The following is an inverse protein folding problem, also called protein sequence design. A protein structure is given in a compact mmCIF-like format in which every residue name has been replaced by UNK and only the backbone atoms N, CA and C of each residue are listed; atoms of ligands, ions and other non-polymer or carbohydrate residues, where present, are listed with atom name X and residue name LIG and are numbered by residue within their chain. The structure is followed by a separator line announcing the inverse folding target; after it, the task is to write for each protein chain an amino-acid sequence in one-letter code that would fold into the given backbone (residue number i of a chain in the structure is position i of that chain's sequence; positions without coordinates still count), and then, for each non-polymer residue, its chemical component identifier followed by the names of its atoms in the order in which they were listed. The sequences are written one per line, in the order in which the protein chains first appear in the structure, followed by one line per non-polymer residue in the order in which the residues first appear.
data_IF_506604068809
#
_entry.id   IF_506604068809
#
_cell.length_a   1.000
_cell.length_b   1.000
_cell.length_c   1.000
_cell.angle_alpha   90.00
_cell.angle_beta   90.00
_cell.angle_gamma   90.00
#
_symmetry.space_group_name_H-M   'P 1'
#
loop_
_entity.id
_entity.type
_entity.pdbx_description
1 polymer ?
#
# COMPACT_ATOMS: atom_id res chain seq x y z
N UNK A 1 -8.54 -21.01 -2.39
CA UNK A 1 -8.37 -20.04 -2.25
C UNK A 1 -7.13 -19.42 -2.54
N UNK A 2 -7.49 -18.87 -3.82
CA UNK A 2 -6.46 -18.18 -4.56
C UNK A 2 -6.03 -16.79 -4.27
N UNK A 3 -4.91 -15.93 -3.82
CA UNK A 3 -4.86 -14.21 -3.65
C UNK A 3 -3.22 -14.06 -4.39
N UNK A 4 -3.05 -13.53 -5.67
CA UNK A 4 -2.27 -13.09 -6.33
C UNK A 4 -1.88 -11.30 -6.18
N UNK A 5 -0.26 -11.59 -6.21
CA UNK A 5 0.20 -9.95 -6.09
C UNK A 5 0.70 -9.55 -7.85
N UNK A 6 -0.13 -8.53 -7.89
CA UNK A 6 0.14 -8.17 -9.14
C UNK A 6 1.12 -7.21 -9.71
N UNK A 7 2.08 -7.09 -8.71
CA UNK A 7 2.94 -5.98 -8.09
C UNK A 7 4.26 -5.31 -10.36
N UNK A 8 4.05 -6.23 -10.85
CA UNK A 8 4.65 -6.14 -11.94
C UNK A 8 3.79 -7.30 -13.11
N UNK A 9 2.21 -7.03 -12.88
CA UNK A 9 1.85 -7.52 -13.89
C UNK A 9 1.52 -6.79 -15.61
N UNK A 10 0.51 -5.65 -15.09
CA UNK A 10 0.65 -4.75 -16.25
C UNK A 10 0.65 -3.07 -16.17
N UNK A 11 0.82 -1.98 -16.20
CA UNK A 11 1.33 -0.57 -16.02
C UNK A 11 -0.43 -0.37 -15.61
N UNK A 12 -1.32 -0.47 -16.36
CA UNK A 12 -2.51 -0.33 -15.73
C UNK A 12 -2.91 -0.93 -14.27
N UNK A 13 -2.44 -2.31 -13.80
CA UNK A 13 -2.76 -3.03 -12.56
C UNK A 13 -1.73 -2.11 -11.66
N UNK A 14 -0.62 -1.98 -11.73
CA UNK A 14 0.46 -1.07 -10.57
C UNK A 14 0.00 0.21 -10.96
N UNK A 15 -0.76 0.78 -11.54
CA UNK A 15 -1.69 2.43 -11.76
C UNK A 15 -2.58 2.47 -10.41
N UNK A 16 -3.54 1.24 -10.96
CA UNK A 16 -4.49 1.05 -10.07
C UNK A 16 -3.84 0.99 -8.78
N UNK A 17 -2.66 -0.27 -8.57
CA UNK A 17 -2.61 -0.04 -7.35
C UNK A 17 -1.91 0.80 -6.33
N UNK A 18 -0.97 1.61 -7.13
CA UNK A 18 -0.33 2.79 -6.68
C UNK A 18 -1.87 3.92 -6.05
N UNK A 19 -3.18 4.10 -7.30
CA UNK A 19 -4.04 4.77 -6.85
C UNK A 19 -4.71 4.47 -5.64
N UNK A 20 -4.89 3.00 -5.33
CA UNK A 20 -6.06 2.67 -3.81
C UNK A 20 -4.37 2.68 -2.58
N UNK A 21 -2.90 3.19 -2.86
CA UNK A 21 -2.60 3.23 -1.28
C UNK A 21 -2.83 4.68 -0.84
N UNK A 22 -3.53 5.38 -1.85
CA UNK A 22 -3.85 6.78 -0.96
C UNK A 22 -5.42 6.32 0.36
N UNK A 23 -5.75 4.93 0.33
CA UNK A 23 -6.58 4.62 1.14
C UNK A 23 -5.99 4.37 2.35
N UNK A 24 -5.64 3.41 2.45
CA UNK A 24 -4.42 3.50 3.91
C UNK A 24 -4.15 4.33 4.16
N UNK A 25 -3.48 5.18 3.57
CA UNK A 25 -2.40 6.38 3.60
C UNK A 25 -3.50 7.54 4.54
N UNK A 26 -4.63 7.78 3.67
CA UNK A 26 -5.63 8.27 4.55
C UNK A 26 -5.95 7.94 5.47
N UNK A 27 -6.44 6.51 5.40
CA UNK A 27 -6.69 6.55 6.99
C UNK A 27 -5.86 6.24 8.62
N UNK A 28 -4.53 6.10 7.70
CA UNK A 28 -3.34 6.51 8.52
C UNK A 28 -3.54 8.10 9.23
N UNK A 29 -3.82 8.54 8.22
CA UNK A 29 -3.42 10.19 8.86
C UNK A 29 -4.91 10.52 9.48
N UNK A 30 -5.95 10.10 9.33
CA UNK A 30 -7.13 10.65 9.93
C UNK A 30 -7.05 9.88 11.30
N UNK A 31 -6.48 8.59 11.39
CA UNK A 31 -6.54 8.11 12.83
C UNK A 31 -4.94 8.76 13.52
N UNK A 32 -4.33 9.63 12.99
CA UNK A 32 -3.02 10.32 13.83
C UNK A 32 -1.96 9.14 13.93
N UNK A 33 -1.96 8.14 12.74
CA UNK A 33 -0.97 7.30 13.65
C UNK A 33 0.53 7.86 12.69
N UNK A 34 1.67 7.33 12.34
CA UNK A 34 2.55 7.56 12.08
C UNK A 34 2.90 6.97 11.08
N UNK A 35 3.01 7.63 10.12
CA UNK A 35 3.55 7.07 8.75
C UNK A 35 5.11 6.85 8.54
N UNK A 36 5.58 5.37 8.93
CA UNK A 36 6.70 5.08 9.03
C UNK A 36 6.97 3.95 7.72
N UNK A 37 8.02 3.76 7.85
CA UNK A 37 8.62 2.65 6.64
C UNK A 37 8.08 1.52 6.59
N UNK A 38 7.70 0.58 7.23
CA UNK A 38 6.65 -0.24 7.58
C UNK A 38 5.27 -0.17 6.99
N UNK A 39 4.78 0.88 7.82
CA UNK A 39 3.79 1.37 7.01
C UNK A 39 3.38 1.52 5.34
N UNK A 40 4.37 2.12 4.99
CA UNK A 40 4.36 2.77 3.62
C UNK A 40 4.68 1.46 2.53
N UNK A 41 5.48 0.32 2.88
CA UNK A 41 5.22 -0.95 2.62
C UNK A 41 3.99 -1.71 3.01
N UNK A 42 3.77 -1.95 4.03
CA UNK A 42 2.53 -2.76 4.41
C UNK A 42 1.13 -1.83 3.46
N UNK A 43 0.91 -0.60 3.24
CA UNK A 43 -0.03 -0.20 2.68
C UNK A 43 -0.03 -0.38 0.92
N UNK A 44 1.40 -0.31 0.83
CA UNK A 44 1.97 -0.78 -0.88
C UNK A 44 1.50 -2.01 -0.82
N UNK A 45 1.77 -3.19 -0.38
CA UNK A 45 1.50 -5.15 -0.65
C UNK A 45 -0.28 -4.93 -0.48
N UNK A 46 -0.75 -4.51 0.29
CA UNK A 46 -2.56 -4.70 0.50
C UNK A 46 -3.51 -4.08 -0.59
N UNK A 47 -2.56 -2.97 -1.17
CA UNK A 47 -2.67 -2.82 -2.44
C UNK A 47 -2.69 -3.58 -3.92
N UNK A 48 -2.05 -4.31 -3.95
CA UNK A 48 -1.15 -5.26 -5.18
C UNK A 48 -2.02 -6.35 -4.92
N UNK A 49 -2.53 -6.96 -3.94
CA UNK A 49 -3.65 -8.04 -3.97
C UNK A 49 -4.26 -8.28 -4.59
N UNK A 50 -4.61 -9.15 -5.70
CA UNK A 50 -5.86 -9.75 -6.26
C UNK A 50 -6.30 -10.84 -5.76
N UNK A 51 -7.81 -10.59 -5.73
CA UNK A 51 -8.43 -12.13 -4.76
C UNK A 51 -9.91 -12.10 -4.21
N UNK A 52 -10.25 -12.61 -3.50
CA UNK A 52 -11.78 -12.48 -2.96
C UNK A 52 -11.76 -11.69 -1.55
N UNK A 53 -12.34 -11.25 -0.91
CA UNK A 53 -12.08 -10.48 0.23
C UNK A 53 -11.61 -11.39 1.39
N UNK A 54 -12.08 -11.88 1.91
CA UNK A 54 -12.01 -12.90 3.27
C UNK A 54 -9.93 -13.53 2.35
N UNK A 55 -9.87 -13.96 2.01
CA UNK A 55 -8.63 -14.28 1.94
C UNK A 55 -7.24 -12.74 1.46
N UNK A 56 -8.12 -11.70 1.56
CA UNK A 56 -7.13 -10.94 1.36
C UNK A 56 -7.13 -10.29 3.17
N UNK A 57 -8.39 -10.19 4.21
CA UNK A 57 -8.58 -9.69 5.29
C UNK A 57 -7.48 -10.63 6.39
N UNK A 58 -7.44 -11.87 6.03
CA UNK A 58 -6.76 -13.77 6.49
C UNK A 58 -5.46 -13.08 6.64
N UNK A 59 -4.87 -12.58 5.13
CA UNK A 59 -3.79 -12.79 4.85
C UNK A 59 -3.28 -11.17 5.71
N UNK A 60 -4.00 -9.74 5.56
CA UNK A 60 -3.09 -9.04 5.87
C UNK A 60 -3.29 -9.18 7.38
N UNK A 61 -4.38 -9.73 7.77
CA UNK A 61 -4.10 -9.90 9.52
C UNK A 61 -3.01 -10.88 9.74
N UNK A 62 -3.15 -12.07 9.35
CA UNK A 62 -1.60 -13.07 9.49
C UNK A 62 0.00 -12.00 9.01
N UNK A 63 0.13 -11.76 7.90
CA UNK A 63 1.69 -10.55 7.89
C UNK A 63 1.44 -9.99 8.60
N UNK A 64 0.57 -9.09 9.52
CA UNK A 64 0.64 -7.83 10.06
C UNK A 64 0.81 -8.55 11.86
N UNK A 65 -0.06 -9.45 12.34
CA UNK A 65 0.61 -10.44 13.51
C UNK A 65 2.46 -11.02 13.66
N UNK A 66 2.67 -11.15 12.59
CA UNK A 66 3.94 -11.41 12.28
C UNK A 66 5.37 -10.46 12.06
N UNK A 67 5.17 -9.25 11.19
CA UNK A 67 6.04 -8.33 11.46
C UNK A 67 5.68 -7.05 12.05
N UNK A 68 4.73 -7.00 12.84
CA UNK A 68 4.04 -5.49 13.95
C UNK A 68 5.29 -5.91 15.47
N UNK A 69 5.42 -5.09 16.08
CA UNK A 69 6.00 -4.84 17.53
C UNK A 69 4.12 -4.73 18.13
N UNK A 70 4.39 -5.20 19.64
CA UNK A 70 3.36 -5.34 20.46
C UNK A 70 2.89 -4.53 21.38
N UNK A 71 2.35 -2.76 20.25
CA UNK A 71 2.17 -1.92 20.95
C UNK A 71 0.29 -1.90 20.62
N UNK A 72 -0.06 -0.32 21.40
CA UNK A 72 -1.75 -0.08 21.47
C UNK A 72 -1.82 0.08 19.98
N UNK A 73 -0.68 1.22 19.20
CA UNK A 73 -1.11 1.43 18.16
C UNK A 73 -0.95 0.57 16.45
N UNK A 74 -0.43 -0.38 17.28
CA UNK A 74 -0.39 -1.33 15.77
C UNK A 74 -1.86 -1.67 16.06
N UNK A 75 -2.67 -2.26 17.00
CA UNK A 75 -3.84 -2.76 17.14
C UNK A 75 -4.43 -1.64 16.25
N UNK A 76 -4.28 -0.79 15.99
CA UNK A 76 -5.02 0.44 15.55
C UNK A 76 -4.54 0.39 13.98
N UNK A 77 -3.20 -0.01 13.57
CA UNK A 77 -3.00 0.37 12.46
C UNK A 77 -3.29 -1.24 11.36
N UNK A 78 -3.66 -2.49 12.68
CA UNK A 78 -4.22 -3.71 12.13
C UNK A 78 -5.65 -3.56 12.00
N UNK A 79 -6.00 -2.25 12.28
CA UNK A 79 -8.18 -2.12 12.24
C UNK A 79 -7.70 -1.36 11.42
N UNK A 80 -6.95 -0.38 10.55
CA UNK A 80 -6.86 0.53 9.52
C UNK A 80 -6.32 -0.51 8.17
N UNK A 81 -5.88 -1.26 8.23
CA UNK A 81 -5.16 -2.46 7.49
C UNK A 81 -6.36 -3.26 7.24
N UNK A 82 -6.86 -3.86 7.88
CA UNK A 82 -8.47 -4.61 7.59
C UNK A 82 -8.99 -3.84 6.87
N UNK A 83 -9.59 -2.43 7.29
CA UNK A 83 -10.86 -1.77 6.81
C UNK A 83 -10.36 -0.90 5.24
N UNK A 84 -9.22 -0.74 5.46
CA UNK A 84 -8.28 -0.31 3.99
C UNK A 84 -8.57 -1.90 2.97
N UNK A 85 -8.37 -2.73 3.30
CA UNK A 85 -8.55 -3.80 2.18
C UNK A 85 -9.90 -4.13 1.82
N UNK A 86 -11.01 -3.82 2.91
CA UNK A 86 -12.39 -3.93 2.77
C UNK A 86 -12.96 -2.71 2.07
N UNK A 87 -12.50 -1.59 2.17
CA UNK A 87 -12.74 -0.55 1.34
C UNK A 87 -12.02 -0.66 0.18
N UNK A 88 -11.04 -1.00 -0.65
CA UNK A 88 -10.18 -1.02 -1.71
C UNK A 88 -10.89 -2.40 -2.47
N UNK A 89 -11.35 -3.18 -1.67
CA UNK A 89 -11.80 -4.43 -2.37
C UNK A 89 -13.44 -4.15 -3.31
N UNK A 90 -13.83 -3.13 -2.56
CA UNK A 90 -15.23 -2.50 -3.39
C UNK A 90 -15.26 -1.73 -4.19
N UNK A 91 -13.69 -1.14 -4.63
CA UNK A 91 -13.50 -0.43 -5.55
C UNK A 91 -12.96 -0.92 -6.87
N UNK A 92 -13.88 -0.36 -7.66
CA UNK A 92 -13.78 -1.10 -8.75
C UNK A 92 -12.74 -0.90 -9.73
N UNK A 93 -12.17 -1.87 -10.23
CA UNK A 93 -11.05 -2.23 -11.39
C UNK A 93 -11.38 -1.58 -12.50
N UNK A 94 -10.71 0.00 -13.11
CA UNK A 94 -10.97 0.64 -14.35
C UNK A 94 -12.28 1.57 -14.20
N UNK A 95 -12.46 1.88 -12.20
CA UNK A 95 -13.30 3.11 -12.05
C UNK A 95 -13.04 4.24 -12.91
N UNK A 96 -13.26 5.82 -12.69
CA UNK A 96 -13.57 6.74 -13.09
C UNK A 96 -12.08 7.38 -12.76
N UNK A 97 -11.80 7.18 -11.46
CA UNK A 97 -10.13 8.47 -11.32
C UNK A 97 -9.20 7.18 -11.69
N UNK A 98 -9.25 5.97 -12.05
CA UNK A 98 -8.75 5.21 -13.07
C UNK A 98 -8.04 5.37 -14.27
N UNK A 99 -9.69 5.16 -14.79
CA UNK A 99 -10.06 6.17 -16.54
C UNK A 99 -9.28 7.58 -16.57
N UNK A 100 -9.43 8.25 -15.56
CA UNK A 100 -9.11 9.90 -16.34
C UNK A 100 -7.31 10.06 -15.47
N UNK A 101 -6.55 9.10 -14.58
CA UNK A 101 -5.53 9.19 -14.85
C UNK A 101 -4.78 8.52 -16.17
N UNK A 102 -5.19 7.44 -16.82
CA UNK A 102 -4.91 6.93 -18.05
C UNK A 102 -5.13 7.74 -19.19
N UNK A 103 -6.26 8.45 -19.50
CA UNK A 103 -6.51 9.07 -20.32
C UNK A 103 -5.41 10.37 -20.53
N UNK A 104 -5.12 10.94 -19.57
CA UNK A 104 -4.89 12.42 -18.89
C UNK A 104 -3.23 12.47 -19.02
N UNK A 105 -2.50 12.37 -20.35
CA UNK A 105 -0.86 12.32 -20.57
C UNK A 105 -0.34 13.00 -19.48
N UNK A 106 -1.00 14.46 -18.62
CA UNK A 106 -0.22 15.49 -17.63
C UNK A 106 -0.50 14.12 -16.58
N UNK A 107 -1.34 13.94 -15.79
CA UNK A 107 -1.93 13.33 -14.82
C UNK A 107 -1.23 11.62 -14.85
N UNK A 108 -1.18 11.04 -16.15
CA UNK A 108 -0.28 9.73 -16.27
C UNK A 108 1.12 9.49 -15.92
N UNK A 109 1.49 10.99 -16.28
CA UNK A 109 2.96 11.05 -16.22
C UNK A 109 3.67 11.73 -14.38
N UNK A 110 2.30 12.60 -14.19
CA UNK A 110 2.65 13.32 -12.37
C UNK A 110 2.49 11.85 -11.91
N UNK A 111 1.55 10.79 -11.81
CA UNK A 111 1.47 9.35 -11.31
C UNK A 111 2.80 8.72 -11.79
N UNK A 112 3.56 8.73 -12.64
CA UNK A 112 4.57 7.74 -13.05
C UNK A 112 5.83 8.52 -12.06
N UNK A 113 5.82 9.57 -12.26
CA UNK A 113 6.76 10.73 -11.18
C UNK A 113 6.43 10.21 -9.72
N UNK A 114 5.61 10.17 -9.25
CA UNK A 114 4.83 9.85 -7.63
C UNK A 114 5.51 8.58 -7.71
N UNK A 115 5.09 7.64 -8.18
CA UNK A 115 5.65 6.42 -7.97
C UNK A 115 7.15 5.48 -7.92
N UNK A 116 7.60 6.67 -8.90
CA UNK A 116 8.94 6.61 -8.93
C UNK A 116 9.84 7.10 -7.68
N UNK A 117 9.39 8.50 -7.14
CA UNK A 117 9.89 9.21 -5.84
C UNK A 117 9.38 8.09 -4.86
N UNK A 118 8.53 7.86 -4.87
CA UNK A 118 7.54 6.55 -3.31
C UNK A 118 8.66 5.61 -3.37
N UNK A 119 9.01 5.04 -4.25
CA UNK A 119 9.96 3.89 -4.59
C UNK A 119 11.18 4.00 -4.39
N UNK A 120 11.58 5.25 -4.85
CA UNK A 120 12.96 5.77 -4.05
C UNK A 120 13.07 6.32 -2.73
N UNK A 121 11.85 6.77 -2.19
CA UNK A 121 11.60 7.03 -1.16
C UNK A 121 11.80 6.08 -0.15
N UNK A 122 11.22 5.03 -0.06
CA UNK A 122 11.15 3.46 0.41
C UNK A 122 12.71 3.36 0.86
N UNK A 123 13.67 2.87 -0.89
CA UNK A 123 14.42 2.59 -1.00
C UNK A 123 15.83 3.24 -0.08
N UNK A 124 15.57 4.42 0.01
CA UNK A 124 16.64 5.52 0.56
C UNK A 124 16.53 5.31 2.17
N UNK A 125 15.18 5.17 2.46
CA UNK A 125 15.38 5.09 3.95
C UNK A 125 15.55 3.53 4.39
N UNK A 126 15.38 2.47 3.56
CA UNK A 126 15.75 1.04 3.94
C UNK A 126 17.36 1.49 3.89
N UNK A 127 18.33 2.07 2.60
CA UNK A 127 19.35 1.91 3.14
C UNK A 127 20.05 2.65 3.96
N UNK A 128 19.85 3.96 4.29
CA UNK A 128 19.39 4.58 5.30
C UNK A 128 20.02 3.92 6.75
N UNK A 129 18.56 2.98 7.09
CA UNK A 129 18.63 2.60 7.99
C UNK A 129 19.71 0.79 8.42
N UNK A 130 19.91 0.19 6.98
CA UNK A 130 21.12 -0.48 7.13
C UNK A 130 22.24 -0.04 7.88
N UNK A 131 22.86 1.49 6.62
CA UNK A 131 23.68 2.39 7.19
C UNK A 131 23.65 2.66 8.42
N UNK A 132 22.89 2.94 9.11
CA UNK A 132 23.00 2.67 10.39
C UNK A 132 23.51 1.88 11.35
N UNK A 133 22.16 1.01 11.52
CA UNK A 133 22.88 -0.26 11.76
C UNK A 133 24.51 -0.77 11.79
N UNK A 134 25.27 -0.54 10.48
CA UNK A 134 26.65 -0.71 10.55
C UNK A 134 27.47 0.08 11.02
N UNK A 135 27.19 0.79 11.96
CA UNK A 135 27.71 2.07 12.26
C UNK A 135 28.12 1.82 13.96
N UNK A 136 27.15 0.87 14.73
CA UNK A 136 27.28 0.49 15.08
C UNK A 136 28.08 -1.27 15.48
#
# INVERSE_FOLDING_TARGET
MKLNFKFLDTEKWSMFGTINTLVPFLLTLLFQQEVDLRNMIFSSLICMMEGQLLPKILFVGFLNFMVMEDNINWIIQSCIYVASVFIIHHIPYDNFIHKFVLTNPIALLTFKILIVLWMLRIGHDIFYKLASIWKH
#
